data_IF_824575100795
#
_entry.id   IF_824575100795
#
_cell.length_a   1.000
_cell.length_b   1.000
_cell.length_c   1.000
_cell.angle_alpha   90.00
_cell.angle_beta   90.00
_cell.angle_gamma   90.00
#
_symmetry.space_group_name_H-M   'P 1'
#
loop_
_entity.id
_entity.type
_entity.pdbx_description
1 polymer ?
#
# COMPACT_ATOMS: atom_id res chain seq x y z
N UNK A 1 10.14 -17.54 -0.41
CA UNK A 1 9.13 -16.72 -0.92
C UNK A 1 9.64 -15.93 -1.88
N UNK A 2 8.66 -15.45 -2.59
CA UNK A 2 9.60 -14.31 -3.97
C UNK A 2 9.59 -12.87 -3.48
N UNK A 3 10.29 -12.72 -3.47
CA UNK A 3 11.18 -11.20 -2.96
C UNK A 3 10.67 -10.03 -3.40
N UNK A 4 10.88 -10.08 -4.93
CA UNK A 4 9.98 -9.34 -6.62
C UNK A 4 8.44 -9.38 -6.75
N UNK A 5 7.95 -8.15 -6.67
CA UNK A 5 6.80 -7.96 -7.35
C UNK A 5 6.43 -8.33 -8.96
N UNK A 6 5.25 -9.07 -8.83
CA UNK A 6 4.42 -8.96 -8.01
C UNK A 6 4.89 -10.10 -7.02
N UNK A 7 3.64 -10.52 -5.88
CA UNK A 7 3.96 -12.01 -4.95
C UNK A 7 2.77 -12.24 -4.95
N UNK A 8 3.04 -13.84 -5.42
CA UNK A 8 1.58 -14.59 -4.63
C UNK A 8 1.23 -14.91 -2.94
N UNK A 9 -0.30 -15.31 -2.81
CA UNK A 9 -0.95 -14.94 -2.04
C UNK A 9 0.05 -16.38 -1.09
N UNK A 10 0.12 -16.31 0.15
CA UNK A 10 1.12 -17.04 1.18
C UNK A 10 1.08 -18.64 1.05
N UNK A 11 2.05 -19.43 0.83
CA UNK A 11 1.82 -20.96 0.32
C UNK A 11 1.05 -21.67 1.05
N UNK A 12 0.18 -22.61 0.79
CA UNK A 12 -0.36 -23.46 1.58
C UNK A 12 -0.07 -24.01 2.80
N UNK A 13 1.05 -24.48 3.42
CA UNK A 13 1.40 -24.40 3.96
C UNK A 13 1.38 -23.94 5.64
N UNK A 14 1.68 -22.18 4.78
CA UNK A 14 1.28 -21.45 6.37
C UNK A 14 0.09 -21.45 6.07
N UNK A 15 -0.87 -21.47 5.69
CA UNK A 15 -2.43 -21.24 5.72
C UNK A 15 -2.91 -21.72 7.17
N UNK A 16 -2.49 -22.78 7.50
CA UNK A 16 -3.45 -23.55 8.35
C UNK A 16 -3.11 -22.63 9.81
N UNK A 17 -1.95 -21.62 9.89
CA UNK A 17 -1.41 -20.86 10.93
C UNK A 17 -2.41 -20.07 11.56
N UNK A 18 -3.47 -19.57 10.15
CA UNK A 18 -4.58 -18.68 10.65
C UNK A 18 -5.79 -18.88 10.74
N UNK A 19 -6.77 -18.01 11.30
CA UNK A 19 -8.05 -18.53 11.40
C UNK A 19 -8.98 -18.90 10.13
N UNK A 20 -9.92 -19.53 10.33
CA UNK A 20 -10.52 -20.14 8.93
C UNK A 20 -11.68 -18.62 8.43
N UNK A 21 -11.38 -17.56 8.87
CA UNK A 21 -12.42 -16.39 8.45
C UNK A 21 -11.20 -15.74 7.50
N UNK A 22 -9.58 -16.17 7.23
CA UNK A 22 -8.94 -15.72 6.64
C UNK A 22 -8.70 -16.03 4.99
N UNK A 23 -8.75 -14.89 3.77
CA UNK A 23 -8.78 -14.91 2.62
C UNK A 23 -7.19 -14.36 2.28
N UNK A 24 -6.52 -15.64 1.71
CA UNK A 24 -5.04 -14.81 1.46
C UNK A 24 -5.47 -14.74 -0.25
N UNK A 25 -4.25 -13.62 -0.07
CA UNK A 25 -4.05 -12.50 -1.65
C UNK A 25 -3.36 -12.41 -2.12
N UNK A 26 -2.49 -11.95 -3.29
CA UNK A 26 -1.15 -12.04 -3.50
C UNK A 26 -0.75 -10.15 -3.04
N UNK A 27 0.04 -9.57 -3.40
CA UNK A 27 0.58 -8.48 -3.79
C UNK A 27 0.85 -8.07 -5.46
N UNK A 28 0.07 -6.60 -6.03
CA UNK A 28 -1.02 -6.36 -5.52
C UNK A 28 -2.31 -7.55 -5.47
N UNK A 29 -3.54 -6.49 -5.20
CA UNK A 29 -4.92 -7.88 -4.95
C UNK A 29 -5.74 -6.49 -5.51
N UNK A 30 -6.70 -7.40 -6.50
CA UNK A 30 -7.94 -5.73 -6.37
C UNK A 30 -9.26 -7.51 -6.11
N UNK A 31 -10.34 -6.34 -5.63
CA UNK A 31 -11.90 -7.36 -5.10
C UNK A 31 -12.48 -6.04 -4.77
N UNK A 32 -13.51 -6.83 -4.86
CA UNK A 32 -14.96 -5.78 -4.33
C UNK A 32 -15.61 -6.13 -3.10
N UNK A 33 -15.51 -5.69 -2.20
CA UNK A 33 -15.96 -5.84 -0.71
C UNK A 33 -17.05 -3.99 -0.38
N UNK A 34 -18.27 -4.26 -0.18
CA UNK A 34 -19.08 -3.82 0.48
C UNK A 34 -19.70 -2.45 -0.57
N UNK A 35 -19.64 -3.16 -1.96
CA UNK A 35 -19.96 -2.51 -2.74
C UNK A 35 -18.87 -1.56 -3.52
N UNK A 36 -17.44 -1.61 -3.00
CA UNK A 36 -16.62 -0.79 -3.66
C UNK A 36 -15.63 -1.71 -4.25
N UNK A 37 -15.17 -1.17 -5.29
CA UNK A 37 -13.29 -1.23 -5.83
C UNK A 37 -12.54 -1.52 -5.31
N UNK A 38 -11.81 -2.00 -4.60
CA UNK A 38 -10.52 -2.46 -3.80
C UNK A 38 -9.16 -2.60 -4.59
N UNK A 39 -8.13 -2.18 -4.16
CA UNK A 39 -7.05 -2.07 -4.89
C UNK A 39 -6.16 -2.11 -3.69
N UNK A 40 -5.15 -3.46 -3.33
CA UNK A 40 -4.61 -3.40 -2.05
C UNK A 40 -3.02 -3.86 -2.54
N UNK A 41 -2.01 -2.98 -2.54
CA UNK A 41 -0.97 -3.15 -2.66
C UNK A 41 0.29 -2.95 -1.61
N UNK A 42 0.91 -3.55 -1.43
CA UNK A 42 2.04 -3.11 -0.37
C UNK A 42 2.31 -1.70 -0.23
N UNK A 43 2.68 -0.72 -1.05
CA UNK A 43 3.44 0.20 -1.23
C UNK A 43 5.03 0.22 -1.31
N UNK A 44 5.60 -0.79 -1.71
CA UNK A 44 7.08 -0.62 -1.88
C UNK A 44 7.73 0.13 -2.42
N UNK A 45 6.78 0.26 -3.66
CA UNK A 45 7.35 1.42 -4.66
C UNK A 45 7.23 3.47 -4.06
N UNK A 46 6.56 3.23 -3.13
CA UNK A 46 6.93 4.84 -2.21
C UNK A 46 8.39 4.76 -2.04
N UNK A 47 9.31 3.95 -1.91
CA UNK A 47 10.68 4.49 -1.70
C UNK A 47 11.34 4.55 -2.70
N UNK A 48 10.71 4.41 -3.97
CA UNK A 48 11.20 4.82 -5.42
C UNK A 48 10.80 5.78 -5.73
N UNK A 49 9.63 6.22 -5.54
CA UNK A 49 8.70 7.61 -6.13
C UNK A 49 9.53 8.57 -4.63
N UNK A 50 9.36 8.73 -3.62
CA UNK A 50 10.31 9.57 -2.95
C UNK A 50 11.77 9.59 -2.94
N UNK A 51 12.49 9.11 -3.95
CA UNK A 51 13.68 9.19 -4.40
C UNK A 51 13.63 9.87 -5.35
N UNK A 52 12.71 9.63 -6.20
CA UNK A 52 12.25 10.15 -7.67
C UNK A 52 11.95 11.84 -7.64
N UNK A 53 11.42 11.55 -7.23
CA UNK A 53 10.07 12.80 -7.23
C UNK A 53 9.91 13.94 -6.08
N UNK A 54 10.41 14.98 -6.76
CA UNK A 54 11.09 16.14 -5.93
C UNK A 54 9.36 16.60 -5.32
N UNK A 55 9.10 16.38 -3.80
CA UNK A 55 8.19 16.98 -2.87
C UNK A 55 7.03 15.85 -2.43
N UNK A 56 7.59 14.74 -2.67
CA UNK A 56 7.31 13.52 -2.17
C UNK A 56 8.16 12.76 -0.61
N UNK A 57 8.00 12.48 0.20
CA UNK A 57 8.06 11.92 1.67
C UNK A 57 7.93 10.75 2.13
N UNK A 58 8.28 10.45 3.26
CA UNK A 58 7.62 9.08 3.83
C UNK A 58 6.57 9.91 4.70
N UNK A 59 6.58 11.07 5.43
CA UNK A 59 5.51 11.98 6.05
C UNK A 59 4.53 12.40 5.68
N UNK A 60 4.30 11.95 4.27
CA UNK A 60 2.33 12.06 3.45
C UNK A 60 2.62 10.94 2.68
N UNK A 61 2.53 9.76 2.81
CA UNK A 61 2.61 8.41 1.70
C UNK A 61 1.20 8.85 0.78
N UNK A 62 0.32 9.16 1.09
CA UNK A 62 -0.88 9.53 0.26
C UNK A 62 -0.39 10.42 -0.92
N UNK A 63 0.65 11.22 -1.14
CA UNK A 63 0.86 12.00 -2.32
C UNK A 63 1.91 10.82 -2.93
N UNK A 64 2.38 9.88 -2.66
CA UNK A 64 3.23 8.92 -3.49
C UNK A 64 2.04 8.12 -4.58
N UNK A 65 1.30 7.72 -3.49
CA UNK A 65 -0.03 6.74 -3.58
C UNK A 65 -0.85 7.69 -4.72
N UNK A 66 -1.16 9.10 -5.05
CA UNK A 66 -1.55 10.04 -6.42
C UNK A 66 -0.81 9.73 -6.96
N UNK A 67 0.69 10.02 -7.07
CA UNK A 67 1.76 9.72 -8.20
C UNK A 67 1.31 8.35 -9.00
N UNK A 68 0.51 7.04 -8.24
CA UNK A 68 0.74 5.71 -9.13
C UNK A 68 -0.40 5.95 -9.53
N UNK A 69 -1.63 6.58 -8.75
CA UNK A 69 -2.61 6.98 -9.39
C UNK A 69 -2.59 7.56 -10.59
N UNK A 70 -2.23 8.82 -10.60
CA UNK A 70 -1.64 9.76 -11.65
C UNK A 70 -1.01 9.00 -13.01
N UNK A 71 -0.18 8.11 -12.95
CA UNK A 71 0.70 7.07 -13.50
C UNK A 71 0.31 5.73 -14.43
N UNK A 72 -0.98 5.67 -13.68
CA UNK A 72 -1.69 4.43 -13.73
C UNK A 72 -0.78 2.98 -13.62
N UNK A 73 -0.10 3.01 -12.78
CA UNK A 73 0.65 1.58 -12.27
C UNK A 73 1.50 1.63 -11.03
N UNK A 74 1.32 0.94 -10.02
CA UNK A 74 1.94 1.05 -8.49
C UNK A 74 3.17 0.97 -8.89
N UNK A 75 4.25 0.47 -9.27
CA UNK A 75 5.73 0.10 -9.03
C UNK A 75 6.32 0.90 -10.34
N UNK A 76 6.26 2.18 -11.46
CA UNK A 76 6.30 2.27 -12.76
C UNK A 76 7.88 2.06 -12.88
N UNK A 77 9.06 2.62 -11.67
CA UNK A 77 10.43 2.72 -11.62
C UNK A 77 10.90 1.02 -11.70
N UNK A 78 11.87 1.09 -13.56
CA UNK A 78 12.88 -0.08 -13.07
C UNK A 78 14.01 -0.21 -12.64
N UNK A 79 14.90 -1.00 -11.97
CA UNK A 79 16.61 -1.07 -11.73
C UNK A 79 16.84 -0.37 -10.74
N UNK A 80 15.92 -0.06 -9.17
CA UNK A 80 16.06 0.62 -7.87
C UNK A 80 15.40 -0.33 -6.78
N UNK A 81 14.88 0.53 -5.95
CA UNK A 81 14.91 -0.63 -4.49
C UNK A 81 13.70 -1.74 -5.04
N UNK A 82 12.45 -1.29 -5.32
CA UNK A 82 11.71 -2.67 -6.21
C UNK A 82 12.50 -3.80 -7.13
N UNK A 83 12.71 -4.98 -6.30
CA UNK A 83 12.90 -5.98 -7.37
C UNK A 83 11.34 -6.18 -8.53
N UNK A 84 11.45 -6.04 -9.52
CA UNK A 84 10.20 -6.67 -10.55
C UNK A 84 10.22 -8.13 -10.91
N UNK A 85 9.45 -8.68 -11.56
CA UNK A 85 9.96 -9.95 -11.36
C UNK A 85 9.31 -10.19 -13.12
N UNK A 86 10.29 -10.46 -13.63
CA UNK A 86 9.99 -11.30 -15.37
C UNK A 86 8.72 -11.56 -15.47
N UNK A 87 7.49 -11.44 -15.01
CA UNK A 87 6.30 -11.95 -15.65
C UNK A 87 6.23 -11.46 -17.01
N UNK A 88 5.09 -12.40 -18.09
CA UNK A 88 5.32 -12.08 -19.09
C UNK A 88 3.81 -11.17 -19.37
N UNK A 89 2.88 -10.80 -18.04
CA UNK A 89 2.07 -9.79 -18.03
C UNK A 89 2.42 -9.03 -16.52
N UNK A 90 2.22 -7.76 -17.22
CA UNK A 90 2.71 -6.16 -16.19
C UNK A 90 1.07 -6.72 -15.29
N UNK A 91 1.10 -6.92 -14.01
CA UNK A 91 0.26 -6.92 -12.72
C UNK A 91 0.19 -5.58 -11.73
N UNK A 92 1.27 -4.88 -12.36
CA UNK A 92 1.19 -3.60 -11.61
C UNK A 92 0.25 -2.45 -12.01
N UNK A 93 0.16 -2.54 -13.53
CA UNK A 93 -0.43 -1.78 -14.04
C UNK A 93 -1.70 -1.50 -13.47
N UNK A 94 -2.46 -0.45 -12.93
CA UNK A 94 -3.76 -0.12 -13.09
C UNK A 94 -4.54 -0.10 -13.99
N UNK A 95 -4.99 -0.98 -14.41
CA UNK A 95 -6.56 -1.27 -15.85
C UNK A 95 -7.66 -0.95 -15.55
N UNK A 96 -7.86 0.04 -14.33
CA UNK A 96 -9.59 0.78 -13.88
C UNK A 96 -8.73 1.19 -12.73
N UNK A 97 -9.81 2.83 -12.56
CA UNK A 97 -9.32 3.12 -11.08
C UNK A 97 -9.96 2.61 -10.32
N UNK A 98 -9.42 2.06 -9.37
CA UNK A 98 -10.52 1.49 -7.84
C UNK A 98 -11.40 2.54 -7.41
N UNK A 99 -11.88 1.93 -6.39
CA UNK A 99 -13.07 2.84 -5.18
C UNK A 99 -11.97 3.56 -4.57
N UNK A 100 -10.78 2.59 -3.95
CA UNK A 100 -9.92 2.32 -2.81
C UNK A 100 -8.48 2.20 -3.30
N UNK A 101 -7.70 2.79 -3.57
CA UNK A 101 -5.83 2.24 -3.31
C UNK A 101 -5.64 2.09 -1.75
N UNK A 102 -5.23 0.99 -1.43
CA UNK A 102 -4.47 0.68 -0.18
C UNK A 102 -3.31 0.50 0.27
N UNK A 103 -2.73 0.82 0.67
CA UNK A 103 -1.16 0.93 1.18
C UNK A 103 -0.58 0.28 2.68
N UNK A 104 0.55 0.57 2.42
CA UNK A 104 1.55 0.24 3.93
C UNK A 104 3.12 0.88 3.26
N UNK A 105 3.77 -0.43 3.98
CA UNK A 105 5.00 -0.34 3.99
C UNK A 105 5.81 0.59 4.35
N UNK A 106 5.50 2.03 4.22
CA UNK A 106 6.59 3.07 4.91
C UNK A 106 6.31 3.66 6.17
N UNK A 107 4.79 2.88 7.18
CA UNK A 107 4.71 3.16 8.85
C UNK A 107 4.41 4.48 9.30
N UNK A 108 3.73 5.14 8.28
CA UNK A 108 3.13 6.11 8.43
C UNK A 108 1.48 6.42 7.70
N UNK A 109 0.77 7.01 8.43
CA UNK A 109 -0.51 7.33 7.95
C UNK A 109 -0.75 8.24 7.13
N UNK A 110 -1.24 7.64 6.22
CA UNK A 110 -1.72 9.00 5.05
C UNK A 110 -3.21 8.84 4.41
N UNK A 111 -3.89 9.60 4.24
CA UNK A 111 -5.79 9.44 3.36
C UNK A 111 -5.18 10.71 2.84
N UNK A 112 -5.55 10.26 1.55
CA UNK A 112 -6.32 11.37 0.66
C UNK A 112 -7.43 11.11 -0.45
N UNK A 113 -7.81 11.94 -1.08
CA UNK A 113 -9.25 11.24 -2.06
C UNK A 113 -8.45 12.16 -3.72
N UNK A 114 -8.48 11.60 -4.35
CA UNK A 114 -7.90 11.73 -5.99
C UNK A 114 -8.68 11.56 -7.08
N UNK A 115 -9.43 12.48 -7.44
CA UNK A 115 -10.38 11.76 -8.91
C UNK A 115 -11.49 11.24 -8.29
N UNK A 116 -11.93 10.90 -7.67
CA UNK A 116 -13.07 10.06 -6.74
C UNK A 116 -12.11 8.32 -6.24
N UNK A 117 -10.92 7.88 -6.20
CA UNK A 117 -10.38 7.72 -5.66
C UNK A 117 -9.83 7.74 -4.12
N UNK A 118 -10.24 6.55 -3.36
CA UNK A 118 -9.56 7.16 -2.19
C UNK A 118 -8.21 6.42 -1.46
N UNK A 119 -7.03 7.12 -1.12
CA UNK A 119 -6.02 6.45 -1.16
C UNK A 119 -5.84 6.71 0.32
N UNK A 120 -5.53 5.30 0.59
CA UNK A 120 -5.27 5.20 2.37
C UNK A 120 -4.03 4.25 2.57
N UNK A 121 -2.58 4.84 3.35
CA UNK A 121 -1.82 4.24 3.98
C UNK A 121 -2.08 4.27 5.40
N UNK A 122 -1.92 2.55 5.62
CA UNK A 122 -2.21 2.24 7.08
C UNK A 122 -1.60 2.76 8.23
N UNK A 123 -0.20 3.12 8.13
CA UNK A 123 0.62 2.81 9.12
C UNK A 123 1.60 1.79 9.91
N UNK A 124 1.48 1.74 11.02
CA UNK A 124 1.84 0.51 11.81
C UNK A 124 1.13 0.24 13.17
N UNK A 125 1.62 -0.66 13.44
CA UNK A 125 1.41 -1.46 15.01
C UNK A 125 3.44 -1.82 15.18
N UNK A 126 4.61 -1.13 14.60
CA UNK A 126 5.82 -0.94 15.11
C UNK A 126 6.45 0.07 15.55
N UNK A 127 7.03 0.25 17.01
CA UNK A 127 7.86 1.38 17.57
C UNK A 127 8.70 1.42 16.20
N UNK A 128 9.41 2.84 16.47
CA UNK A 128 10.45 3.03 15.70
C UNK A 128 11.81 1.89 15.78
N UNK A 129 12.33 2.02 14.54
CA UNK A 129 13.41 0.35 14.58
C UNK A 129 14.59 1.58 14.65
N UNK A 130 15.70 0.63 14.71
CA UNK A 130 17.01 1.52 14.77
C UNK A 130 17.67 1.91 13.34
N UNK A 131 17.15 0.83 11.97
CA UNK A 131 17.03 1.18 10.98
C UNK A 131 16.22 2.60 10.14
N UNK A 132 15.34 2.83 10.63
CA UNK A 132 14.07 3.66 11.05
C UNK A 132 14.98 5.31 11.50
N UNK A 133 15.12 5.21 12.58
CA UNK A 133 16.26 5.70 12.86
C UNK A 133 17.29 6.80 12.04
N UNK A 134 17.96 5.65 11.66
CA UNK A 134 19.60 5.89 10.19
C UNK A 134 19.01 6.42 9.36
N UNK A 135 17.61 6.21 8.61
CA UNK A 135 16.77 6.70 7.73
C UNK A 135 15.97 8.24 7.85
N UNK A 136 16.46 8.66 9.03
CA UNK A 136 15.09 9.45 9.78
C UNK A 136 13.67 9.78 9.34
N UNK A 137 13.31 7.99 9.38
CA UNK A 137 11.68 7.97 9.15
C UNK A 137 11.44 8.18 10.73
N UNK A 138 10.32 9.11 10.58
CA UNK A 138 9.52 8.87 11.85
C UNK A 138 7.79 7.99 11.35
N UNK A 139 7.51 7.01 12.45
CA UNK A 139 6.65 5.95 11.99
C UNK A 139 5.50 6.63 13.09
N UNK A 140 3.90 6.32 12.61
CA UNK A 140 3.06 6.62 13.40
C UNK A 140 2.12 5.48 13.99
N UNK A 141 2.85 4.96 14.78
CA UNK A 141 2.28 3.32 15.63
C UNK A 141 0.74 3.78 16.09
N UNK A 142 0.34 2.80 15.94
CA UNK A 142 -1.47 2.57 16.84
C UNK A 142 -2.12 3.27 16.15
N UNK A 143 -2.25 4.06 15.02
CA UNK A 143 -2.99 4.92 14.02
C UNK A 143 -3.99 4.21 13.41
N UNK A 144 -4.94 4.13 13.15
CA UNK A 144 -6.39 2.97 12.16
C UNK A 144 -6.95 3.79 11.44
N UNK A 145 -6.44 3.99 10.13
CA UNK A 145 -7.37 4.48 9.01
C UNK A 145 -8.55 3.53 9.70
N UNK A 146 -10.16 5.02 9.94
CA UNK A 146 -11.81 3.92 9.58
C UNK A 146 -11.90 4.72 8.42
N UNK A 147 -12.84 3.88 7.69
CA UNK A 147 -13.07 4.40 6.40
C UNK A 147 -15.00 3.68 6.37
N UNK A 148 -15.89 4.91 5.79
CA UNK A 148 -17.41 4.20 5.87
C UNK A 148 -17.56 4.38 4.23
N UNK A 149 -17.98 2.99 4.01
CA UNK A 149 -17.83 2.58 2.97
C UNK A 149 -19.34 3.42 2.45
N UNK A 150 -20.35 3.51 3.23
CA UNK A 150 -21.24 4.39 2.57
C UNK A 150 -21.02 5.54 1.94
N UNK A 151 -20.33 6.29 2.43
CA UNK A 151 -19.89 8.37 2.08
C UNK A 151 -18.71 8.62 2.20
N UNK A 152 -17.74 7.18 2.26
CA UNK A 152 -16.41 7.42 1.71
C UNK A 152 -15.53 8.03 2.75
N UNK A 153 -16.04 8.49 3.98
CA UNK A 153 -15.50 9.33 4.94
C UNK A 153 -14.57 8.74 5.84
N UNK A 154 -13.26 8.98 5.61
CA UNK A 154 -12.10 8.57 6.21
C UNK A 154 -11.60 9.66 7.20
N UNK A 155 -11.66 8.87 8.64
CA UNK A 155 -10.72 9.46 9.77
C UNK A 155 -9.95 8.41 10.55
N UNK A 156 -9.22 9.10 11.51
CA UNK A 156 -8.08 8.29 12.25
C UNK A 156 -8.78 7.75 13.55
N UNK A 157 -8.61 7.08 14.19
CA UNK A 157 -8.77 6.20 15.40
C UNK A 157 -7.00 6.15 15.86
N UNK A 158 -6.91 7.13 17.39
CA UNK A 158 -5.81 6.79 17.99
C UNK A 158 -6.16 5.70 18.91
N UNK A 159 -4.45 5.00 19.62
CA UNK A 159 -4.65 4.09 20.40
C UNK A 159 -3.60 4.07 21.07
N UNK A 160 -2.60 4.62 20.33
CA UNK A 160 -1.12 5.36 20.85
C UNK A 160 -0.77 6.36 22.54
#
# INVERSE_FOLDING_TARGET
>A
MRQAEPQPALPEGLRPLFRGNVTFVGNPAAFRLGGVDWLVYHGRSIDDLVLKIPGLSYAEPEKAMVEMLKRRHLSPIYGNRVSIAPEEEDLLVIRRPPGILHSGHVHTVGMARYKGVTAINSGTWQSQTDFQKKMNIQPTPAIVPYLDLSTMRARRLIFA
#
